data_IF_523254535304
#
_entry.id   IF_523254535304
#
_cell.length_a   1.000
_cell.length_b   1.000
_cell.length_c   1.000
_cell.angle_alpha   90.00
_cell.angle_beta   90.00
_cell.angle_gamma   90.00
#
_symmetry.space_group_name_H-M   'P 1'
#
loop_
_entity.id
_entity.type
_entity.pdbx_description
1 polymer ?
#
# COMPACT_ATOMS: atom_id res chain seq x y z
N UNK A 1 12.27 -18.67 -24.40
CA UNK A 1 12.25 -17.84 -24.59
C UNK A 1 10.59 -17.58 -24.50
N UNK A 2 9.78 -16.89 -23.87
CA UNK A 2 8.61 -16.55 -23.76
C UNK A 2 8.37 -15.18 -24.53
N UNK A 3 7.94 -14.88 -26.01
CA UNK A 3 7.59 -13.87 -26.87
C UNK A 3 6.27 -13.56 -26.45
N UNK A 4 6.54 -12.76 -25.68
CA UNK A 4 4.87 -11.76 -25.48
C UNK A 4 4.65 -10.86 -26.50
N UNK A 5 4.21 -11.43 -27.89
CA UNK A 5 3.50 -11.12 -28.86
C UNK A 5 2.58 -10.47 -28.44
N UNK A 6 3.04 -8.94 -28.42
CA UNK A 6 2.21 -7.73 -27.95
C UNK A 6 0.83 -7.88 -28.69
N UNK A 7 -0.44 -7.87 -28.83
CA UNK A 7 -1.87 -7.62 -29.09
C UNK A 7 -1.34 -6.09 -29.19
N UNK A 8 -1.73 -5.84 -30.52
CA UNK A 8 -1.94 -3.85 -30.86
C UNK A 8 -2.23 -3.21 -29.71
N UNK A 9 -2.08 -3.25 -28.40
CA UNK A 9 -2.59 -2.41 -27.34
C UNK A 9 -1.70 -1.70 -26.75
N UNK A 10 -0.94 -0.96 -27.23
CA UNK A 10 0.63 -0.37 -26.97
C UNK A 10 0.31 1.14 -26.18
N UNK A 11 -0.92 1.35 -26.03
CA UNK A 11 -1.15 2.40 -25.94
C UNK A 11 -1.56 2.67 -23.85
N UNK A 12 -0.94 3.58 -23.47
CA UNK A 12 -1.13 4.21 -21.85
C UNK A 12 -2.72 4.00 -21.67
N UNK A 13 -3.55 3.59 -21.17
CA UNK A 13 -4.73 3.79 -20.83
C UNK A 13 -4.77 5.15 -19.64
N UNK A 14 -5.67 5.73 -20.14
CA UNK A 14 -6.42 6.86 -19.46
C UNK A 14 -7.10 6.63 -17.85
N UNK A 15 -7.33 6.97 -17.25
CA UNK A 15 -7.41 6.84 -15.85
C UNK A 15 -9.10 6.56 -15.82
N UNK A 16 -9.65 7.52 -17.18
CA UNK A 16 -11.00 7.38 -17.32
C UNK A 16 -11.21 5.64 -17.50
N UNK A 17 -10.88 5.24 -18.29
CA UNK A 17 -11.30 4.36 -18.89
C UNK A 17 -10.89 2.78 -18.15
N UNK A 18 -9.67 3.11 -17.16
CA UNK A 18 -9.99 1.86 -15.81
C UNK A 18 -10.99 2.20 -15.42
N UNK A 19 -11.78 3.16 -15.19
CA UNK A 19 -12.83 3.85 -14.00
C UNK A 19 -14.00 3.35 -14.50
N UNK A 20 -14.40 3.22 -16.05
CA UNK A 20 -15.15 2.83 -16.76
C UNK A 20 -15.08 1.21 -17.18
N UNK A 21 -13.74 0.55 -16.96
CA UNK A 21 -13.53 -0.65 -17.27
C UNK A 21 -14.11 -1.98 -15.69
N UNK A 22 -13.63 -0.85 -14.69
CA UNK A 22 -14.14 -1.28 -13.55
C UNK A 22 -14.56 -0.83 -12.44
N UNK A 23 -16.07 -0.66 -12.51
CA UNK A 23 -16.56 0.04 -12.09
C UNK A 23 -16.81 -1.01 -10.78
N UNK A 24 -16.79 -2.16 -10.19
CA UNK A 24 -17.00 -2.06 -8.96
C UNK A 24 -15.89 -2.66 -7.95
N UNK A 25 -14.41 -2.52 -8.41
CA UNK A 25 -13.06 -2.80 -8.39
C UNK A 25 -12.60 -1.68 -7.38
N UNK A 26 -11.64 -1.67 -5.96
CA UNK A 26 -11.27 -1.05 -5.37
C UNK A 26 -10.02 -0.75 -5.91
N UNK A 27 -9.59 0.85 -6.28
CA UNK A 27 -8.55 1.34 -7.19
C UNK A 27 -7.37 1.42 -6.10
N UNK A 28 -6.47 1.51 -6.07
CA UNK A 28 -5.20 2.49 -5.22
C UNK A 28 -4.58 3.07 -6.22
N UNK A 29 -4.01 4.75 -6.25
CA UNK A 29 -3.86 5.51 -6.99
C UNK A 29 -2.92 6.38 -6.46
N UNK A 30 -1.68 5.98 -7.12
CA UNK A 30 -0.44 6.98 -6.84
C UNK A 30 -0.68 8.02 -7.69
N UNK A 31 -0.03 9.43 -7.11
CA UNK A 31 0.17 10.51 -7.67
C UNK A 31 1.75 10.15 -7.46
N UNK A 32 2.06 10.62 -8.66
CA UNK A 32 3.71 10.78 -8.90
C UNK A 32 4.34 12.03 -8.73
N UNK A 33 3.61 13.18 -9.20
CA UNK A 33 3.94 14.62 -9.50
C UNK A 33 3.28 15.53 -8.02
N UNK A 34 3.87 15.99 -7.75
CA UNK A 34 3.41 17.22 -7.10
C UNK A 34 3.26 18.31 -8.04
N UNK A 35 1.75 18.39 -8.24
CA UNK A 35 1.26 19.23 -9.22
C UNK A 35 -0.33 19.23 -9.23
N UNK A 36 -0.63 20.41 -8.55
CA UNK A 36 -2.35 20.80 -8.06
C UNK A 36 -3.12 20.47 -9.27
N UNK A 37 -2.59 20.41 -10.85
CA UNK A 37 -4.00 20.41 -11.08
C UNK A 37 -3.98 18.78 -11.97
N UNK A 38 -2.81 18.25 -11.36
CA UNK A 38 -2.75 17.04 -11.95
C UNK A 38 -4.02 16.25 -10.39
N UNK A 39 -3.33 16.28 -9.32
CA UNK A 39 -4.71 16.24 -8.40
C UNK A 39 -6.13 16.94 -8.33
N UNK A 40 -6.59 17.85 -8.84
CA UNK A 40 -7.51 18.33 -9.18
C UNK A 40 -8.38 17.45 -10.08
N UNK A 41 -7.46 17.01 -11.04
CA UNK A 41 -8.11 16.61 -12.36
C UNK A 41 -8.01 14.83 -12.03
N UNK A 42 -7.72 14.16 -11.02
CA UNK A 42 -7.69 12.75 -10.48
C UNK A 42 -9.27 13.19 -9.27
N UNK A 43 -9.28 13.96 -8.74
CA UNK A 43 -10.41 14.17 -7.81
C UNK A 43 -11.63 14.68 -8.56
N UNK A 44 -11.50 15.40 -9.37
CA UNK A 44 -12.87 15.68 -10.48
C UNK A 44 -13.15 14.06 -10.89
N UNK A 45 -12.49 13.20 -11.83
CA UNK A 45 -12.71 11.71 -12.12
C UNK A 45 -13.24 11.07 -11.28
N UNK A 46 -12.75 11.20 -9.93
CA UNK A 46 -13.22 9.73 -9.02
C UNK A 46 -14.81 10.70 -8.54
N UNK A 47 -15.07 11.62 -8.59
CA UNK A 47 -16.56 11.90 -8.09
C UNK A 47 -17.72 11.79 -9.36
N UNK A 48 -16.77 12.13 -10.76
CA UNK A 48 -17.82 12.08 -11.49
C UNK A 48 -18.14 10.67 -11.69
N UNK A 49 -17.28 9.54 -11.66
CA UNK A 49 -17.66 8.01 -11.58
C UNK A 49 -18.13 7.02 -10.09
N UNK A 50 -18.22 8.66 -9.15
CA UNK A 50 -18.62 8.36 -7.72
C UNK A 50 -18.04 7.13 -6.76
N UNK A 51 -17.05 6.86 -6.88
CA UNK A 51 -15.92 6.62 -6.77
C UNK A 51 -15.03 6.63 -4.81
N UNK A 52 -15.46 7.80 -4.37
CA UNK A 52 -14.93 7.86 -2.88
C UNK A 52 -14.40 7.03 -2.23
N UNK A 53 -15.72 5.87 -2.17
CA UNK A 53 -15.72 4.91 -1.41
C UNK A 53 -14.64 3.82 -1.99
N UNK A 54 -14.09 3.47 -3.18
CA UNK A 54 -13.63 2.41 -3.88
C UNK A 54 -12.53 2.93 -4.25
N UNK A 55 -11.80 4.02 -3.65
CA UNK A 55 -10.69 4.93 -4.80
C UNK A 55 -9.72 4.79 -2.89
N UNK A 56 -8.63 4.81 -2.90
CA UNK A 56 -7.42 5.04 -2.17
C UNK A 56 -6.98 5.79 -2.93
N UNK A 57 -5.63 7.24 -2.68
CA UNK A 57 -4.74 7.40 -3.09
C UNK A 57 -3.95 8.07 -2.10
N UNK A 58 -2.81 8.32 -2.74
CA UNK A 58 -1.69 8.80 -2.32
C UNK A 58 -0.27 9.12 -3.11
N UNK A 59 0.67 9.57 -1.84
CA UNK A 59 2.49 9.10 -2.25
C UNK A 59 2.81 9.29 -0.90
N UNK A 60 4.21 9.21 -1.51
CA UNK A 60 4.84 8.65 0.20
C UNK A 60 5.33 10.31 0.33
N UNK A 61 5.12 11.49 -0.21
CA UNK A 61 5.17 12.78 0.21
C UNK A 61 3.81 13.41 1.18
N UNK A 62 4.30 13.79 2.22
CA UNK A 62 3.58 14.65 3.11
C UNK A 62 2.70 15.70 2.33
N UNK A 63 3.29 16.51 1.83
CA UNK A 63 2.95 17.48 0.82
C UNK A 63 1.83 17.19 -0.11
N UNK A 64 2.19 15.77 -0.81
CA UNK A 64 1.29 15.80 -1.58
C UNK A 64 -0.41 14.83 -1.10
N UNK A 65 -0.17 14.61 -0.22
CA UNK A 65 -1.19 13.78 0.99
C UNK A 65 -1.99 15.13 1.21
N UNK A 66 -1.60 15.85 1.56
CA UNK A 66 -2.59 16.68 2.24
C UNK A 66 -2.83 17.68 1.04
N UNK A 67 -2.36 18.01 0.50
CA UNK A 67 -3.38 18.41 -1.35
C UNK A 67 -4.26 17.65 -1.81
N UNK A 68 -4.25 15.98 -1.56
CA UNK A 68 -4.72 14.91 -2.22
C UNK A 68 -6.10 15.43 -0.88
N UNK A 69 -5.96 15.01 0.37
CA UNK A 69 -7.47 15.04 1.10
C UNK A 69 -7.91 16.36 1.26
N UNK A 70 -7.07 17.53 0.65
CA UNK A 70 -7.71 18.95 0.57
C UNK A 70 -8.82 19.05 -0.61
N UNK A 71 -8.15 18.33 -1.63
CA UNK A 71 -9.18 18.58 -2.59
C UNK A 71 -10.11 17.28 -2.77
N UNK A 72 -10.23 16.14 -2.26
CA UNK A 72 -11.15 15.25 -2.10
C UNK A 72 -11.16 14.58 -0.60
N UNK A 73 -11.44 15.05 0.81
CA UNK A 73 -11.74 14.34 1.76
C UNK A 73 -12.34 13.29 2.13
N UNK A 74 -13.48 12.92 0.86
CA UNK A 74 -13.78 11.26 1.38
C UNK A 74 -13.06 10.15 0.76
N UNK A 75 -12.01 10.79 0.00
CA UNK A 75 -11.69 9.60 -0.20
C UNK A 75 -10.30 9.09 0.47
N UNK A 76 -10.02 8.04 0.56
CA UNK A 76 -9.26 7.14 1.30
C UNK A 76 -7.53 7.83 1.21
N UNK A 77 -7.19 8.30 1.96
CA UNK A 77 -5.42 8.55 1.95
C UNK A 77 -4.64 7.01 2.38
N UNK A 78 -3.78 7.21 2.35
CA UNK A 78 -2.17 6.13 2.60
C UNK A 78 -1.30 6.99 3.42
N UNK A 79 -0.67 6.26 4.45
CA UNK A 79 0.47 7.59 5.18
C UNK A 79 1.31 7.87 4.39
N UNK A 80 2.09 8.30 4.36
CA UNK A 80 3.29 9.29 4.34
C UNK A 80 4.65 8.80 4.76
N UNK A 81 5.60 8.97 4.51
CA UNK A 81 6.88 8.67 5.23
C UNK A 81 6.97 9.46 6.36
N UNK A 82 6.93 10.42 6.54
CA UNK A 82 6.81 11.41 7.47
C UNK A 82 5.84 10.95 8.60
N UNK A 83 4.74 10.40 8.22
CA UNK A 83 3.41 10.02 8.89
C UNK A 83 3.76 8.43 9.53
N UNK A 84 4.76 7.86 8.94
CA UNK A 84 4.81 6.43 9.10
C UNK A 84 6.12 6.68 10.33
N UNK A 85 6.92 7.68 10.23
CA UNK A 85 8.01 7.55 11.13
C UNK A 85 7.15 8.26 12.74
N UNK A 86 6.31 9.13 12.57
CA UNK A 86 5.41 9.67 13.61
C UNK A 86 4.89 8.80 14.10
N UNK A 87 3.77 7.95 13.44
CA UNK A 87 3.26 6.43 13.93
C UNK A 87 4.26 5.79 14.45
N UNK A 88 5.16 5.11 14.43
CA UNK A 88 5.84 4.79 14.94
C UNK A 88 6.55 5.08 16.14
N UNK A 89 6.72 6.26 16.72
CA UNK A 89 7.44 7.11 17.37
C UNK A 89 6.06 6.77 18.89
N UNK A 90 4.60 7.28 17.72
CA UNK A 90 3.73 7.15 19.02
C UNK A 90 3.38 5.87 19.62
N UNK A 91 3.80 4.88 18.46
CA UNK A 91 3.65 3.32 18.96
C UNK A 91 4.80 2.87 20.28
N UNK A 92 5.43 3.34 19.97
CA UNK A 92 6.77 2.45 20.91
C UNK A 92 7.28 3.85 22.11
N UNK A 93 6.43 4.86 22.05
CA UNK A 93 6.15 5.60 23.67
C UNK A 93 5.04 5.67 23.92
N UNK A 94 3.93 4.58 23.30
CA UNK A 94 2.96 4.50 24.27
C UNK A 94 1.84 5.59 24.03
N UNK A 95 2.27 6.45 23.41
CA UNK A 95 1.41 7.64 23.00
C UNK A 95 0.04 7.23 21.81
N UNK A 96 0.14 6.24 21.03
CA UNK A 96 -0.62 6.19 20.05
C UNK A 96 -2.02 6.20 19.98
N UNK A 97 -2.77 5.27 21.28
CA UNK A 97 -3.88 5.20 21.67
C UNK A 97 -4.32 6.93 21.99
N UNK A 98 -3.70 7.90 22.29
CA UNK A 98 -4.64 9.48 22.33
C UNK A 98 -3.99 9.88 21.35
N UNK A 99 -4.04 9.62 19.87
CA UNK A 99 -3.49 10.16 18.77
C UNK A 99 -4.51 9.93 17.47
N UNK A 100 -5.33 10.62 17.22
CA UNK A 100 -6.53 10.79 16.02
C UNK A 100 -5.65 10.06 15.06
N UNK A 101 -5.67 9.40 14.22
CA UNK A 101 -4.92 9.14 12.51
C UNK A 101 -6.28 9.15 11.40
N UNK A 102 -5.82 10.15 10.61
CA UNK A 102 -6.74 10.41 9.59
C UNK A 102 -6.14 9.68 8.23
N UNK A 103 -5.40 8.66 8.49
CA UNK A 103 -5.48 7.82 7.38
C UNK A 103 -5.75 6.45 7.32
N UNK A 104 -6.25 6.09 6.45
CA UNK A 104 -6.75 4.68 6.22
C UNK A 104 -6.18 3.36 6.04
N UNK A 105 -5.21 3.54 4.94
CA UNK A 105 -3.96 2.71 4.50
C UNK A 105 -2.29 2.82 4.85
N UNK A 106 -1.79 1.92 5.78
CA UNK A 106 -0.78 1.63 5.90
C UNK A 106 -0.19 1.19 4.73
N UNK A 107 0.87 1.69 4.03
CA UNK A 107 1.47 0.96 2.39
C UNK A 107 3.06 0.85 2.56
N UNK A 108 3.42 -0.20 2.91
CA UNK A 108 4.99 0.26 2.78
C UNK A 108 5.60 -0.85 2.46
N UNK A 109 6.92 -0.93 2.00
CA UNK A 109 7.55 -1.81 1.68
C UNK A 109 8.41 -2.81 3.01
N UNK A 110 8.44 -4.22 2.58
CA UNK A 110 8.83 -5.10 3.30
C UNK A 110 10.37 -4.86 3.04
N UNK A 111 11.16 -4.33 4.62
CA UNK A 111 12.54 -4.19 4.19
C UNK A 111 13.27 -5.03 4.20
N UNK A 112 12.85 -6.71 4.66
CA UNK A 112 13.91 -7.70 4.24
C UNK A 112 13.79 -7.88 3.16
N UNK A 113 12.90 -7.56 1.78
CA UNK A 113 12.92 -7.61 0.43
C UNK A 113 13.35 -6.74 -0.10
N UNK A 114 13.62 -5.25 0.09
CA UNK A 114 14.91 -4.15 0.21
C UNK A 114 16.06 -4.53 0.24
N UNK A 115 15.90 -5.73 1.65
CA UNK A 115 17.35 -6.40 1.61
C UNK A 115 18.11 -7.33 0.63
N UNK A 116 16.98 -8.14 -0.03
CA UNK A 116 17.44 -8.71 -0.93
C UNK A 116 17.85 -8.37 -1.97
N UNK A 117 17.32 -7.66 -2.38
CA UNK A 117 17.35 -6.82 -3.53
C UNK A 117 18.46 -5.82 -3.75
N UNK A 118 19.03 -5.26 -3.12
CA UNK A 118 20.18 -4.72 -2.74
C UNK A 118 21.14 -5.09 -2.60
N UNK A 119 21.79 -4.92 -4.46
CA UNK A 119 23.43 -5.51 -4.43
C UNK A 119 24.60 -5.91 -3.17
N UNK A 120 24.29 -7.02 -2.98
CA UNK A 120 25.97 -7.92 -2.14
C UNK A 120 27.00 -6.23 -2.69
N UNK A 121 27.14 -6.52 -3.46
CA UNK A 121 29.00 -5.53 -3.69
C UNK A 121 28.42 -3.97 -3.29
N UNK A 122 27.05 -3.08 -2.92
CA UNK A 122 27.04 -1.98 -3.14
C UNK A 122 26.72 -1.35 -2.10
N UNK A 123 26.26 -2.47 -1.15
CA UNK A 123 25.99 -2.41 0.41
C UNK A 123 26.22 -2.02 1.54
N UNK A 124 26.88 -0.58 2.18
CA UNK A 124 27.33 -1.00 2.98
C UNK A 124 26.84 -1.81 4.72
N UNK A 125 27.70 -2.25 5.41
CA UNK A 125 27.62 -3.35 6.59
C UNK A 125 26.82 -2.47 7.36
N UNK A 126 26.84 -0.78 7.68
CA UNK A 126 25.60 0.13 8.39
C UNK A 126 24.43 0.16 7.68
N UNK A 127 24.39 0.30 6.17
CA UNK A 127 23.15 0.16 5.52
C UNK A 127 22.19 -0.63 5.73
N UNK A 128 23.00 -2.32 6.12
CA UNK A 128 22.44 -3.56 5.98
C UNK A 128 21.93 -3.39 7.41
N UNK A 129 22.37 -3.13 8.57
CA UNK A 129 22.08 -3.00 10.13
C UNK A 129 21.28 -2.06 10.21
N UNK A 130 21.09 -0.89 9.58
CA UNK A 130 19.78 -0.31 9.55
C UNK A 130 18.57 -0.79 8.88
N UNK A 131 18.38 -1.02 7.67
CA UNK A 131 17.44 -2.21 7.55
C UNK A 131 16.92 -3.07 8.06
N UNK A 132 17.94 -4.15 9.03
CA UNK A 132 17.37 -5.32 9.29
C UNK A 132 16.55 -4.49 11.00
N UNK A 133 17.31 -3.21 11.40
CA UNK A 133 16.71 -3.00 12.83
C UNK A 133 14.95 -2.14 11.96
N UNK A 134 15.32 -1.46 11.18
CA UNK A 134 13.92 -1.00 10.16
C UNK A 134 13.18 -2.07 10.09
N UNK A 135 13.22 -3.09 9.40
CA UNK A 135 12.66 -4.62 9.46
C UNK A 135 11.89 -5.40 11.01
N UNK A 136 12.45 -5.11 11.89
CA UNK A 136 12.13 -5.44 12.92
C UNK A 136 11.41 -4.22 14.24
N UNK A 137 11.41 -2.92 13.59
CA UNK A 137 10.63 -2.10 14.04
C UNK A 137 9.19 -1.99 12.88
N UNK A 138 9.42 -2.01 11.78
CA UNK A 138 8.39 -2.15 10.91
C UNK A 138 7.19 -3.21 11.22
N UNK A 139 7.99 -4.57 10.70
CA UNK A 139 7.26 -5.97 11.04
C UNK A 139 6.36 -6.37 12.24
N UNK A 140 5.99 -5.92 12.90
CA UNK A 140 5.59 -5.56 13.91
C UNK A 140 4.23 -6.60 14.08
N UNK A 141 3.54 -7.58 14.84
CA UNK A 141 2.20 -7.77 14.62
C UNK A 141 1.51 -6.94 15.70
N UNK A 142 1.96 -6.50 16.55
CA UNK A 142 1.28 -5.28 18.05
C UNK A 142 0.75 -4.32 17.11
N UNK A 143 1.70 -3.94 16.41
CA UNK A 143 1.08 -2.48 15.97
C UNK A 143 0.19 -3.01 14.72
N UNK A 144 0.67 -4.13 13.75
CA UNK A 144 -0.61 -4.22 12.56
C UNK A 144 -1.91 -4.57 13.30
N UNK A 145 -2.11 -5.28 14.69
CA UNK A 145 -3.39 -5.42 15.45
C UNK A 145 -3.83 -4.43 15.85
N UNK A 146 -2.86 -3.21 16.44
CA UNK A 146 -3.45 -1.91 16.69
C UNK A 146 -4.06 -1.16 15.37
N UNK A 147 -3.23 -1.15 14.64
CA UNK A 147 -4.08 -0.70 12.88
C UNK A 147 -5.22 -0.88 13.01
N UNK A 148 -5.24 -2.32 12.95
CA UNK A 148 -6.34 -3.59 12.44
C UNK A 148 -7.86 -2.94 13.28
N UNK A 149 -7.53 -2.47 14.12
CA UNK A 149 -8.53 -2.23 15.30
C UNK A 149 -8.87 -0.68 15.40
N UNK A 150 -8.16 -0.36 14.56
CA UNK A 150 -8.60 1.38 14.57
C UNK A 150 -9.38 1.39 12.94
N UNK A 151 -9.57 0.16 12.31
CA UNK A 151 -10.05 0.25 10.86
C UNK A 151 -8.53 0.65 9.87
N UNK A 152 -7.55 0.30 10.21
CA UNK A 152 -6.77 0.88 9.32
C UNK A 152 -6.15 -0.22 8.55
N UNK A 153 -6.12 -0.24 7.04
CA UNK A 153 -5.53 -1.51 6.83
C UNK A 153 -4.68 -1.48 6.44
N UNK A 154 -3.36 -2.56 6.14
CA UNK A 154 -1.99 -2.86 6.25
C UNK A 154 -2.13 -2.94 4.86
N UNK A 155 -1.06 -2.65 4.15
CA UNK A 155 -0.59 -3.25 3.01
C UNK A 155 0.92 -3.37 2.34
N UNK A 156 1.88 -4.84 2.43
CA UNK A 156 2.80 -4.55 2.29
C UNK A 156 3.14 -5.03 0.76
N UNK A 157 4.25 -4.39 -0.03
CA UNK A 157 4.85 -4.37 -0.91
C UNK A 157 6.29 -4.57 -1.45
N UNK A 158 6.94 -5.05 -2.63
CA UNK A 158 6.72 -5.89 -3.37
C UNK A 158 6.63 -7.55 -2.66
N UNK A 159 5.74 -8.09 -2.52
CA UNK A 159 6.03 -9.48 -2.15
C UNK A 159 5.64 -10.19 -3.31
N UNK A 160 6.79 -10.74 -4.08
CA UNK A 160 6.54 -12.15 -5.04
C UNK A 160 7.12 -13.60 -4.58
N UNK A 161 7.24 -13.70 -3.61
CA UNK A 161 7.94 -15.08 -3.15
C UNK A 161 6.43 -15.64 -2.23
N UNK A 162 6.14 -17.30 -2.11
CA UNK A 162 5.35 -17.20 -1.01
C UNK A 162 5.93 -17.44 0.57
N UNK A 163 7.20 -17.37 0.90
CA UNK A 163 7.86 -17.29 1.58
C UNK A 163 7.34 -15.65 2.65
N UNK A 164 7.40 -15.12 1.62
CA UNK A 164 7.10 -13.35 2.07
C UNK A 164 5.92 -13.30 1.92
N UNK A 165 4.99 -13.29 0.95
CA UNK A 165 3.50 -13.55 1.08
C UNK A 165 2.64 -14.24 2.67
N UNK A 166 3.16 -15.39 2.70
CA UNK A 166 3.03 -15.78 3.94
C UNK A 166 3.33 -15.12 5.47
N UNK A 167 4.97 -14.61 5.39
CA UNK A 167 5.31 -13.88 6.88
C UNK A 167 4.31 -12.69 6.40
N UNK A 168 4.11 -11.80 5.41
CA UNK A 168 2.92 -10.78 6.02
C UNK A 168 1.71 -10.64 6.18
N UNK A 169 1.04 -12.05 5.67
CA UNK A 169 -0.41 -12.46 6.91
C UNK A 169 0.39 -12.89 7.92
N UNK A 170 0.86 -13.44 8.38
CA UNK A 170 1.62 -13.87 9.69
C UNK A 170 1.61 -13.14 10.66
N UNK A 171 2.30 -11.98 10.04
CA UNK A 171 2.64 -10.68 11.00
C UNK A 171 0.93 -9.59 11.15
N UNK A 172 -0.15 -10.10 10.48
CA UNK A 172 -1.66 -9.67 10.13
C UNK A 172 -1.73 -8.73 9.62
N UNK A 173 -0.53 -8.75 8.14
CA UNK A 173 -1.04 -7.59 6.78
C UNK A 173 -2.45 -8.04 6.51
N UNK A 174 -3.20 -6.78 5.97
CA UNK A 174 -4.49 -6.75 5.61
C UNK A 174 -4.34 -7.49 3.88
N UNK A 175 -3.63 -7.51 3.40
CA UNK A 175 -3.18 -7.73 2.17
C UNK A 175 -1.71 -7.55 1.55
N UNK A 176 -1.50 -7.70 0.59
CA UNK A 176 -0.15 -7.56 -0.19
C UNK A 176 -0.35 -7.54 -1.44
N UNK A 177 1.13 -6.79 -1.48
CA UNK A 177 0.95 -5.81 -3.78
C UNK A 177 2.13 -6.78 -3.85
N UNK A 178 1.91 -7.57 -5.47
CA UNK A 178 2.66 -8.21 -5.58
C UNK A 178 2.53 -8.10 -7.52
N UNK A 179 3.87 -8.45 -7.73
CA UNK A 179 3.90 -8.33 -9.45
C UNK A 179 3.03 -9.62 -10.31
N UNK A 180 2.96 -11.12 -9.34
CA UNK A 180 2.45 -11.89 -9.72
C UNK A 180 1.13 -12.39 -9.29
N UNK A 181 0.24 -11.57 -9.90
CA UNK A 181 -1.07 -11.31 -9.22
C UNK A 181 -2.04 -12.79 -9.28
N UNK A 182 -1.89 -13.54 -9.96
CA UNK A 182 -2.36 -15.09 -10.38
C UNK A 182 -1.58 -16.24 -9.54
N UNK A 183 -0.27 -16.14 -8.88
CA UNK A 183 0.80 -16.82 -8.18
C UNK A 183 -0.12 -16.17 -6.60
N UNK A 184 -0.41 -15.48 -6.35
CA UNK A 184 -1.12 -14.87 -5.16
C UNK A 184 -2.46 -15.14 -5.00
N UNK A 185 -2.90 -15.03 -5.87
CA UNK A 185 -4.21 -16.03 -5.76
C UNK A 185 -4.41 -17.82 -5.90
N UNK A 186 -3.44 -18.12 -6.19
CA UNK A 186 -3.30 -19.61 -6.17
C UNK A 186 -2.57 -19.81 -4.52
N UNK A 187 -1.96 -18.81 -4.09
CA UNK A 187 -1.18 -19.42 -2.50
C UNK A 187 -2.74 -18.72 -1.53
N UNK A 188 -3.52 -17.65 -1.84
CA UNK A 188 -4.92 -17.92 -1.13
C UNK A 188 -5.63 -18.72 -1.12
N UNK A 189 -6.05 -19.37 -2.53
CA UNK A 189 -6.72 -20.80 -2.76
C UNK A 189 -5.94 -21.90 -1.61
N UNK A 190 -4.89 -22.14 -1.36
CA UNK A 190 -4.26 -23.02 -0.79
C UNK A 190 -4.30 -22.78 1.01
N UNK A 191 -4.59 -21.33 0.82
CA UNK A 191 -4.51 -20.67 2.73
C UNK A 191 -5.42 -19.84 2.43
N UNK A 192 -6.26 -20.78 3.21
CA UNK A 192 -8.09 -20.13 3.29
C UNK A 192 -8.22 -19.35 4.72
N UNK A 193 -7.58 -19.70 5.86
CA UNK A 193 -6.82 -19.05 6.93
C UNK A 193 -6.51 -17.59 7.10
N UNK A 194 -5.75 -17.30 5.98
CA UNK A 194 -5.39 -15.67 5.46
C UNK A 194 -6.42 -15.10 4.63
N UNK A 195 -7.56 -15.80 3.80
CA UNK A 195 -8.92 -15.16 3.29
C UNK A 195 -9.61 -14.70 4.63
N UNK A 196 -9.03 -14.10 5.97
CA UNK A 196 -10.27 -13.21 6.68
C UNK A 196 -11.09 -12.66 5.32
N UNK A 197 -12.42 -13.72 5.01
CA UNK A 197 -13.25 -12.52 4.44
C UNK A 197 -14.11 -11.20 5.45
N UNK A 198 -13.46 -10.09 4.75
CA UNK A 198 -14.05 -8.71 5.85
C UNK A 198 -15.08 -8.80 4.92
N UNK A 199 -15.80 -8.46 5.84
CA UNK A 199 -17.51 -9.00 6.21
C UNK A 199 -17.90 -7.79 5.02
N UNK A 200 -17.33 -7.50 3.98
CA UNK A 200 -18.68 -6.91 2.98
C UNK A 200 -19.69 -7.87 2.68
N UNK A 201 -20.82 -7.87 3.51
CA UNK A 201 -22.25 -8.10 3.02
C UNK A 201 -22.85 -6.81 2.30
#
# INVERSE_FOLDING_TARGET
ECCCVGTGDTRIPRLREVFEAFPDTVINVDIKVDDDKLIDKVSELIRTHSRESLTVWGNASDVVIRKCHKANPDVGILFSMKRVVVLLLLFYTGLLPFVPLSEGFLEIPMPSMVLRIADEKSTSKLYRWVLRLADRILMSKTLFKHLERRGIQVYLWVLNDDEDIERAFRLGATGVMTDFPTKLKHFLEQHPEYCKLTGVK
#
